data_IF_481791346096
#
_entry.id   IF_481791346096
#
_cell.length_a   1.000
_cell.length_b   1.000
_cell.length_c   1.000
_cell.angle_alpha   90.00
_cell.angle_beta   90.00
_cell.angle_gamma   90.00
#
_symmetry.space_group_name_H-M   'P 1'
#
loop_
_entity.id
_entity.type
_entity.pdbx_description
1 polymer ?
#
# COMPACT_ATOMS: atom_id res chain seq x y z
N UNK A 1 -6.20 -6.64 2.28
CA UNK A 1 -6.67 -6.49 1.16
C UNK A 1 -7.49 -5.35 0.92
N UNK A 2 -8.03 -4.49 1.49
CA UNK A 2 -9.51 -3.86 1.36
C UNK A 2 -8.61 -2.67 0.70
N UNK A 3 -7.47 -1.93 0.61
CA UNK A 3 -6.66 -0.79 -0.08
C UNK A 3 -6.76 -1.04 -1.69
N UNK A 4 -6.37 -2.64 -2.13
CA UNK A 4 -6.33 -3.05 -3.29
C UNK A 4 -7.62 -3.12 -4.09
N UNK A 5 -8.47 -3.67 -3.46
CA UNK A 5 -9.97 -4.11 -3.46
C UNK A 5 -10.69 -2.57 -3.82
N UNK A 6 -10.68 -1.57 -3.33
CA UNK A 6 -11.02 -0.24 -3.57
C UNK A 6 -10.63 0.71 -4.71
N UNK A 7 -9.12 0.42 -5.21
CA UNK A 7 -8.19 0.34 -6.11
C UNK A 7 -9.09 -0.09 -7.92
N UNK A 8 -9.13 -1.29 -7.40
CA UNK A 8 -10.03 -2.30 -8.54
C UNK A 8 -11.56 -1.70 -8.86
N UNK A 9 -12.10 -1.25 -7.52
CA UNK A 9 -13.20 -0.57 -7.83
C UNK A 9 -13.43 0.26 -8.59
N UNK A 10 -12.44 1.26 -8.05
CA UNK A 10 -12.05 2.71 -9.07
C UNK A 10 -11.67 2.86 -10.41
N UNK A 11 -11.10 1.56 -10.89
CA UNK A 11 -10.58 1.17 -12.31
C UNK A 11 -12.52 0.79 -12.59
N UNK A 12 -12.79 -0.17 -12.32
CA UNK A 12 -13.71 -0.15 -12.88
C UNK A 12 -14.98 0.56 -13.15
N UNK A 13 -15.07 1.45 -12.55
CA UNK A 13 -15.82 2.55 -12.73
C UNK A 13 -15.28 3.82 -13.38
N UNK A 14 -14.14 3.83 -13.59
CA UNK A 14 -13.17 4.74 -14.62
C UNK A 14 -13.29 4.13 -15.69
N UNK A 15 -12.99 3.27 -15.92
CA UNK A 15 -13.89 2.02 -17.48
C UNK A 15 -14.88 2.47 -18.06
N UNK A 16 -16.17 2.01 -16.34
CA UNK A 16 -17.65 2.24 -17.45
C UNK A 16 -17.98 3.62 -17.36
N UNK A 17 -17.32 4.74 -16.90
CA UNK A 17 -17.74 6.14 -17.13
C UNK A 17 -17.07 6.81 -18.27
N UNK A 18 -16.05 5.75 -19.28
CA UNK A 18 -15.33 6.29 -20.27
C UNK A 18 -14.50 8.02 -20.05
N UNK A 19 -13.96 7.93 -18.39
CA UNK A 19 -12.91 9.07 -18.34
C UNK A 19 -11.90 9.52 -19.10
N UNK A 20 -11.49 10.36 -19.95
CA UNK A 20 -10.41 10.62 -20.42
C UNK A 20 -9.70 10.93 -19.68
N UNK A 21 -8.88 10.58 -19.30
CA UNK A 21 -7.42 10.70 -18.21
C UNK A 21 -7.00 9.17 -18.24
N UNK A 22 -5.38 9.41 -18.28
CA UNK A 22 -4.57 8.45 -17.93
C UNK A 22 -4.40 8.07 -16.58
N UNK A 23 -4.61 7.04 -16.16
CA UNK A 23 -4.61 6.78 -14.61
C UNK A 23 -4.07 5.40 -14.78
N UNK A 24 -3.28 4.84 -13.63
CA UNK A 24 -2.37 3.89 -13.47
C UNK A 24 -2.32 3.20 -11.91
N UNK A 25 -2.76 1.99 -12.29
CA UNK A 25 -3.13 1.46 -10.76
C UNK A 25 -2.11 0.02 -10.43
N UNK A 26 -1.27 0.33 -8.95
CA UNK A 26 -0.45 -0.40 -8.74
C UNK A 26 -0.80 -1.14 -7.72
N UNK A 27 -1.06 -2.60 -7.23
CA UNK A 27 -1.54 -3.05 -6.62
C UNK A 27 -0.64 -4.56 -6.46
N UNK A 28 0.25 -4.34 -5.03
CA UNK A 28 1.55 -5.26 -4.93
C UNK A 28 0.45 -5.95 -3.61
N UNK A 29 0.68 -7.51 -4.34
CA UNK A 29 -0.25 -8.72 -3.54
C UNK A 29 0.65 -9.91 -3.06
N UNK A 30 0.55 -9.80 -1.63
CA UNK A 30 1.29 -11.07 -0.52
C UNK A 30 0.65 -11.67 0.46
N UNK A 31 1.27 -12.57 0.95
CA UNK A 31 0.49 -12.90 2.18
C UNK A 31 1.53 -12.84 2.98
N UNK A 32 1.35 -12.09 3.97
CA UNK A 32 1.88 -12.27 5.32
C UNK A 32 1.93 -13.67 6.50
N UNK A 33 2.62 -14.54 6.32
CA UNK A 33 2.58 -15.87 7.64
C UNK A 33 3.55 -15.86 7.75
N UNK A 34 3.88 -16.72 9.10
CA UNK A 34 4.69 -17.39 9.45
C UNK A 34 5.26 -18.56 8.57
N UNK A 35 6.05 -18.89 8.90
CA UNK A 35 7.43 -19.85 7.95
C UNK A 35 8.62 -19.89 8.60
N UNK A 36 9.44 -21.04 8.70
CA UNK A 36 11.23 -21.40 8.63
C UNK A 36 11.47 -20.21 7.71
N UNK A 37 10.94 -19.76 6.43
CA UNK A 37 11.41 -18.84 5.70
C UNK A 37 11.56 -17.39 6.06
N UNK A 38 10.16 -16.80 6.61
CA UNK A 38 9.46 -15.74 6.82
C UNK A 38 10.28 -14.77 7.87
N UNK A 39 9.95 -13.23 7.54
CA UNK A 39 10.55 -12.10 8.10
C UNK A 39 10.77 -12.07 9.31
N UNK A 40 11.82 -12.08 10.05
CA UNK A 40 11.90 -12.33 11.80
C UNK A 40 12.24 -10.17 12.24
N UNK A 41 11.30 -10.44 13.66
CA UNK A 41 12.00 -8.92 14.23
C UNK A 41 13.34 -9.15 13.77
N UNK A 42 13.52 -7.42 13.79
CA UNK A 42 15.33 -7.19 13.63
C UNK A 42 15.72 -7.38 12.68
N UNK A 43 15.20 -7.92 11.11
CA UNK A 43 15.59 -8.18 9.63
C UNK A 43 15.94 -6.59 9.31
N UNK A 44 16.74 -5.47 8.34
CA UNK A 44 17.17 -5.35 8.13
C UNK A 44 17.21 -5.31 6.43
N UNK A 45 16.09 -5.17 5.81
CA UNK A 45 15.84 -4.61 4.18
C UNK A 45 15.76 -3.39 3.31
N UNK A 46 16.65 -3.52 2.14
CA UNK A 46 16.75 -2.59 1.62
C UNK A 46 15.28 -1.91 0.38
N UNK A 47 14.99 -1.38 0.70
CA UNK A 47 13.81 -0.63 0.00
C UNK A 47 14.45 -0.36 -1.32
N UNK A 48 13.48 -0.25 -2.57
CA UNK A 48 14.04 -0.14 -3.96
C UNK A 48 14.48 1.38 -4.29
N UNK A 49 14.38 2.21 -3.48
CA UNK A 49 15.26 3.25 -3.32
C UNK A 49 16.24 3.51 -2.85
N UNK A 50 16.82 2.11 -1.82
CA UNK A 50 18.31 2.03 -1.77
C UNK A 50 18.02 2.65 0.15
N UNK A 51 16.74 3.06 0.26
CA UNK A 51 16.49 3.40 1.91
C UNK A 51 16.59 1.86 2.62
N UNK A 52 17.22 1.17 3.80
CA UNK A 52 17.78 0.08 5.14
C UNK A 52 16.00 0.56 5.89
N UNK A 53 15.39 -0.25 5.93
CA UNK A 53 14.45 -0.45 7.10
C UNK A 53 14.68 -1.39 8.00
N UNK A 54 14.31 -1.38 9.05
CA UNK A 54 14.91 -2.12 10.69
C UNK A 54 13.36 -2.79 10.55
N UNK A 55 13.02 -3.53 10.63
CA UNK A 55 11.00 -4.79 10.55
C UNK A 55 11.73 -4.91 11.87
N UNK A 56 10.70 -3.95 13.18
CA UNK A 56 10.83 -4.29 14.15
C UNK A 56 9.51 -4.98 14.47
N UNK A 57 8.84 -4.77 14.33
CA UNK A 57 7.37 -5.76 13.85
C UNK A 57 6.91 -6.37 12.69
N UNK A 58 6.82 -7.22 12.26
CA UNK A 58 6.49 -8.16 11.45
C UNK A 58 4.91 -8.35 10.86
N UNK A 59 4.09 -7.72 11.70
CA UNK A 59 2.96 -7.44 11.70
C UNK A 59 2.45 -5.91 11.07
N UNK A 60 3.61 -5.21 10.75
CA UNK A 60 4.19 -3.76 10.16
C UNK A 60 4.08 -3.74 8.51
N UNK A 61 3.58 -5.00 7.88
CA UNK A 61 4.11 -5.25 6.86
C UNK A 61 3.27 -4.71 5.71
N UNK A 62 1.93 -3.73 5.88
CA UNK A 62 1.22 -3.12 4.39
C UNK A 62 2.59 -1.89 4.62
N UNK A 63 3.24 -1.03 5.22
CA UNK A 63 3.87 -0.15 5.20
C UNK A 63 5.27 -0.15 4.27
N UNK A 64 5.81 -2.14 4.27
CA UNK A 64 6.59 -1.91 3.81
C UNK A 64 6.75 -2.67 2.00
N UNK A 65 5.45 -3.07 1.37
CA UNK A 65 4.87 -3.27 0.77
C UNK A 65 4.42 -1.92 0.00
N UNK A 66 3.85 -0.84 0.45
CA UNK A 66 3.95 0.29 0.47
C UNK A 66 5.23 1.05 -0.52
N UNK A 67 5.93 1.05 0.60
CA UNK A 67 7.31 1.76 0.41
C UNK A 67 7.53 1.57 -1.27
N UNK A 68 7.96 0.17 -1.33
CA UNK A 68 8.36 0.12 -2.85
C UNK A 68 7.19 -0.05 -4.10
N UNK A 69 6.12 0.22 -3.74
CA UNK A 69 5.01 0.68 -4.66
C UNK A 69 4.93 1.89 -5.20
N UNK A 70 5.39 2.62 -4.01
CA UNK A 70 5.09 4.11 -4.13
C UNK A 70 6.66 4.87 -4.63
N UNK A 71 7.50 4.08 -4.17
CA UNK A 71 9.12 3.84 -5.17
C UNK A 71 8.65 3.59 -6.70
N UNK A 72 8.07 2.28 -7.20
CA UNK A 72 7.86 2.04 -8.51
C UNK A 72 6.74 3.23 -9.00
N UNK A 73 5.77 4.15 -8.44
CA UNK A 73 5.13 5.27 -9.11
C UNK A 73 6.01 5.57 -9.52
N UNK A 74 6.98 6.24 -9.03
CA UNK A 74 7.86 7.59 -9.94
C UNK A 74 8.52 7.25 -10.96
N UNK A 75 8.31 5.98 -11.43
CA UNK A 75 8.89 5.53 -13.16
C UNK A 75 7.42 6.41 -13.94
N UNK A 76 6.24 6.49 -13.39
CA UNK A 76 4.91 7.22 -14.22
C UNK A 76 5.25 8.56 -14.31
N UNK A 77 6.25 9.36 -13.82
CA UNK A 77 6.42 10.71 -13.72
C UNK A 77 4.71 11.39 -13.56
N UNK A 78 3.58 10.78 -12.76
CA UNK A 78 2.44 10.84 -11.97
C UNK A 78 2.47 12.39 -11.89
N UNK A 79 0.97 13.32 -12.23
CA UNK A 79 0.85 14.49 -11.44
C UNK A 79 0.53 13.99 -9.86
N UNK A 80 -0.29 13.15 -9.82
CA UNK A 80 -0.76 13.38 -8.47
C UNK A 80 -0.27 11.19 -8.12
N UNK A 81 -0.06 11.13 -6.86
CA UNK A 81 0.15 9.36 -6.09
C UNK A 81 -1.21 9.47 -4.56
N UNK A 82 -2.01 8.42 -4.95
CA UNK A 82 -2.83 8.71 -3.69
C UNK A 82 -2.82 6.91 -3.26
N UNK A 83 -1.95 6.71 -2.85
CA UNK A 83 -2.35 5.23 -1.88
C UNK A 83 -3.34 5.08 -0.93
N UNK A 84 -4.38 3.75 -1.04
CA UNK A 84 -5.55 3.72 0.02
C UNK A 84 -4.92 1.85 0.63
N UNK A 85 -5.20 1.94 2.36
CA UNK A 85 -4.75 1.06 2.36
C UNK A 85 -5.50 1.00 3.85
N UNK A 86 -5.46 -0.52 4.06
CA UNK A 86 -6.27 -0.86 5.59
C UNK A 86 -4.94 -1.18 6.53
N UNK A 87 -4.46 -0.30 6.69
CA UNK A 87 -2.90 0.32 7.32
C UNK A 87 -2.96 -0.09 8.99
N UNK A 88 -3.75 0.05 9.75
CA UNK A 88 -3.34 0.50 11.80
C UNK A 88 -4.74 0.36 12.01
N UNK A 89 -4.45 -0.60 12.89
CA UNK A 89 -5.35 -0.72 14.21
C UNK A 89 -5.90 0.84 14.65
N UNK A 90 -4.75 1.63 14.82
CA UNK A 90 -4.92 2.84 15.41
C UNK A 90 -5.91 3.93 14.74
N UNK A 91 -5.97 3.68 13.18
CA UNK A 91 -7.13 4.51 12.28
C UNK A 91 -8.57 4.11 12.96
N UNK A 92 -8.51 2.62 13.16
CA UNK A 92 -9.77 2.41 13.96
C UNK A 92 -10.53 2.87 15.46
N UNK A 93 -9.49 2.93 15.98
CA UNK A 93 -9.33 3.74 17.25
C UNK A 93 -9.68 5.19 17.26
N UNK A 94 -8.78 5.90 16.36
CA UNK A 94 -9.04 7.55 16.29
C UNK A 94 -10.39 7.45 15.96
N UNK A 95 -10.77 6.99 14.66
CA UNK A 95 -12.40 7.31 13.55
C UNK A 95 -13.55 6.77 13.88
N UNK A 96 -13.23 5.48 14.30
CA UNK A 96 -14.17 4.10 14.24
C UNK A 96 -14.23 4.22 12.28
N UNK A 97 -16.20 3.77 11.92
CA UNK A 97 -16.06 3.31 10.86
C UNK A 97 -16.95 5.24 10.47
N UNK A 98 -16.67 6.10 11.06
CA UNK A 98 -17.17 7.61 10.40
C UNK A 98 -16.89 7.94 9.50
N UNK A 99 -15.40 8.45 9.39
CA UNK A 99 -14.32 8.42 8.11
C UNK A 99 -13.45 8.02 7.47
N UNK A 100 -12.70 8.11 6.72
CA UNK A 100 -11.51 7.74 6.59
C UNK A 100 -10.21 8.63 6.57
N UNK A 101 -9.39 8.37 7.97
CA UNK A 101 -8.04 9.37 7.20
C UNK A 101 -7.53 9.48 6.17
N UNK A 102 -7.10 11.00 5.91
CA UNK A 102 -6.05 11.37 4.77
C UNK A 102 -5.59 12.43 5.07
N UNK A 103 -4.22 11.65 4.87
CA UNK A 103 -2.89 12.26 5.01
C UNK A 103 -2.15 13.06 4.03
#
# INVERSE_FOLDING_TARGET
>A
MGGAACVVGVFSAIASLGVPTNIVGLIPLCENLPSGKATKPGDVVTAMNGTTIQIDNTDAEGRLILADALCYSSNFNPKAVVDVATLTGAMSVALGAGAAGAF
#
